data_IF_248616562578
#
_entry.id   IF_248616562578
#
_cell.length_a   1.000
_cell.length_b   1.000
_cell.length_c   1.000
_cell.angle_alpha   90.00
_cell.angle_beta   90.00
_cell.angle_gamma   90.00
#
_symmetry.space_group_name_H-M   'P 1'
#
loop_
_entity.id
_entity.type
_entity.pdbx_description
1 polymer ?
#
# COMPACT_ATOMS: atom_id res chain seq x y z
N UNK A 1 -24.00 -23.59 9.50
CA UNK A 1 -22.55 -22.36 8.92
C UNK A 1 -22.44 -22.50 7.86
N UNK A 2 -21.97 -21.59 7.04
CA UNK A 2 -21.81 -20.75 5.53
C UNK A 2 -20.32 -21.76 5.11
N UNK A 3 -20.10 -22.16 3.91
CA UNK A 3 -18.98 -22.81 3.75
C UNK A 3 -17.91 -21.49 3.60
N UNK A 4 -18.33 -20.46 3.70
CA UNK A 4 -17.25 -18.50 3.80
C UNK A 4 -16.92 -19.08 5.34
N UNK A 5 -17.47 -18.88 6.29
CA UNK A 5 -16.71 -19.10 7.71
C UNK A 5 -16.08 -20.60 7.86
N UNK A 6 -16.59 -21.31 7.31
CA UNK A 6 -15.77 -22.84 7.75
C UNK A 6 -14.37 -22.49 7.03
N UNK A 7 -13.85 -21.81 6.16
CA UNK A 7 -13.14 -21.47 5.18
C UNK A 7 -11.93 -20.53 6.07
N UNK A 8 -12.72 -19.45 6.02
CA UNK A 8 -11.95 -18.42 7.01
C UNK A 8 -11.16 -19.04 8.50
N UNK A 9 -12.22 -19.94 9.21
CA UNK A 9 -11.67 -20.64 10.84
C UNK A 9 -10.65 -21.31 9.92
N UNK A 10 -10.87 -21.98 9.16
CA UNK A 10 -9.22 -22.82 8.81
C UNK A 10 -8.40 -22.24 8.42
N UNK A 11 -8.80 -21.12 7.82
CA UNK A 11 -6.99 -20.34 7.02
C UNK A 11 -6.56 -19.50 7.95
N UNK A 12 -7.19 -19.41 9.54
CA UNK A 12 -7.02 -18.95 10.85
C UNK A 12 -6.15 -19.72 11.76
N UNK A 13 -6.64 -20.62 11.73
CA UNK A 13 -5.93 -21.89 12.11
C UNK A 13 -4.63 -22.27 11.93
N UNK A 14 -4.63 -22.43 10.75
CA UNK A 14 -3.11 -22.46 9.91
C UNK A 14 -2.05 -21.35 10.22
N UNK A 15 -2.72 -20.18 10.40
CA UNK A 15 -2.19 -19.25 10.49
C UNK A 15 -1.29 -19.03 11.71
N UNK A 16 -1.95 -19.41 12.71
CA UNK A 16 -1.94 -19.29 14.32
C UNK A 16 -0.87 -20.80 14.98
N UNK A 17 -1.05 -21.73 13.72
CA UNK A 17 -0.05 -23.23 14.09
C UNK A 17 1.36 -22.45 13.22
N UNK A 18 1.81 -21.11 12.16
CA UNK A 18 2.68 -20.77 11.66
C UNK A 18 3.28 -19.92 12.62
N UNK A 19 2.59 -19.05 13.48
CA UNK A 19 3.29 -18.57 14.67
C UNK A 19 3.38 -18.70 15.42
N UNK A 20 3.29 -20.18 15.75
CA UNK A 20 3.73 -20.60 17.46
C UNK A 20 4.92 -21.78 16.86
N UNK A 21 4.77 -22.19 15.52
CA UNK A 21 6.04 -22.37 15.21
C UNK A 21 6.96 -21.59 15.01
N UNK A 22 7.19 -20.65 14.85
CA UNK A 22 7.97 -19.48 14.54
C UNK A 22 8.56 -19.03 16.08
N UNK A 23 7.31 -19.01 16.84
CA UNK A 23 7.54 -18.80 18.56
C UNK A 23 8.71 -19.60 18.90
N UNK A 24 8.00 -21.01 18.64
CA UNK A 24 9.28 -22.46 19.08
C UNK A 24 10.51 -21.76 18.55
N UNK A 25 10.65 -21.56 17.07
CA UNK A 25 12.11 -21.57 16.70
C UNK A 25 12.67 -20.01 17.29
N UNK A 26 12.38 -19.13 17.57
CA UNK A 26 12.92 -17.68 18.31
C UNK A 26 13.10 -18.47 19.70
N UNK A 27 12.56 -19.29 20.30
CA UNK A 27 13.07 -19.84 21.49
C UNK A 27 14.24 -20.53 21.65
N UNK A 28 14.10 -21.79 20.37
CA UNK A 28 15.26 -22.53 20.23
C UNK A 28 16.52 -21.32 19.79
N UNK A 29 16.71 -20.66 19.30
CA UNK A 29 17.43 -19.80 18.94
C UNK A 29 16.94 -18.02 18.44
N UNK A 30 17.50 -17.47 19.87
CA UNK A 30 17.18 -16.02 19.71
C UNK A 30 17.65 -15.00 19.11
N UNK A 31 18.90 -15.06 18.87
CA UNK A 31 19.89 -14.56 17.98
C UNK A 31 19.61 -15.20 16.36
N UNK A 32 18.40 -15.26 16.23
CA UNK A 32 18.16 -15.32 14.27
C UNK A 32 17.52 -14.68 13.83
N UNK A 33 18.10 -13.43 13.33
CA UNK A 33 17.05 -12.95 12.66
C UNK A 33 15.88 -13.20 11.84
N UNK A 34 16.40 -14.17 10.90
CA UNK A 34 15.22 -14.34 9.83
C UNK A 34 13.61 -15.23 10.91
N UNK A 35 13.98 -15.55 11.78
CA UNK A 35 12.88 -15.81 12.87
C UNK A 35 11.93 -15.33 13.41
N UNK A 36 12.52 -13.46 13.63
CA UNK A 36 11.47 -12.48 13.98
C UNK A 36 11.17 -11.63 13.00
N UNK A 37 12.06 -11.51 11.51
CA UNK A 37 11.38 -11.09 10.04
C UNK A 37 10.31 -11.96 9.72
N UNK A 38 10.46 -13.35 10.09
CA UNK A 38 8.94 -14.20 9.47
C UNK A 38 7.93 -13.89 10.49
N UNK A 39 8.03 -14.10 11.35
CA UNK A 39 7.03 -14.06 12.68
C UNK A 39 6.07 -12.17 12.26
N UNK A 40 7.11 -11.05 12.37
CA UNK A 40 6.57 -9.91 11.97
C UNK A 40 5.93 -9.79 10.66
N UNK A 41 6.26 -10.48 10.07
CA UNK A 41 5.38 -10.56 8.65
C UNK A 41 4.25 -11.11 9.01
N UNK A 42 4.00 -12.02 9.50
CA UNK A 42 2.75 -13.17 9.82
C UNK A 42 1.87 -11.90 10.20
N UNK A 43 2.68 -10.76 11.52
CA UNK A 43 1.74 -10.28 12.31
C UNK A 43 1.28 -9.14 11.33
N UNK A 44 2.19 -8.28 10.16
CA UNK A 44 1.73 -7.09 9.48
C UNK A 44 1.00 -7.71 8.67
N UNK A 45 0.69 -9.20 7.91
CA UNK A 45 -0.37 -9.43 6.95
C UNK A 45 -1.76 -9.92 7.52
N UNK A 46 -1.63 -10.14 9.13
CA UNK A 46 -3.06 -9.52 10.00
C UNK A 46 -3.45 -8.11 10.52
N UNK A 47 -2.43 -7.52 10.19
CA UNK A 47 -2.77 -5.78 10.88
C UNK A 47 -2.35 -5.79 12.02
N UNK A 48 -1.42 -6.33 12.66
CA UNK A 48 -1.19 -6.66 14.06
C UNK A 48 0.14 -5.72 13.99
N UNK A 49 0.38 -4.72 13.65
CA UNK A 49 1.41 -3.68 13.42
C UNK A 49 2.07 -3.54 14.63
N UNK A 50 1.33 -3.12 16.08
CA UNK A 50 1.78 -2.87 17.23
C UNK A 50 2.47 -4.29 17.81
N UNK A 51 1.51 -5.42 17.95
CA UNK A 51 2.80 -6.79 17.87
C UNK A 51 4.23 -6.94 17.25
N UNK A 52 3.91 -6.85 15.73
CA UNK A 52 5.09 -6.85 15.48
C UNK A 52 6.07 -5.64 15.26
N UNK A 53 5.75 -4.74 16.19
CA UNK A 53 6.46 -3.88 16.40
C UNK A 53 7.44 -3.53 17.38
N UNK A 54 6.85 -4.42 18.58
CA UNK A 54 6.81 -4.70 19.66
C UNK A 54 7.60 -5.71 19.55
N UNK A 55 7.78 -6.94 19.10
CA UNK A 55 8.33 -7.83 18.55
C UNK A 55 9.95 -7.70 18.33
N UNK A 56 10.09 -6.65 16.98
CA UNK A 56 11.04 -5.72 16.50
C UNK A 56 11.83 -5.59 17.46
N UNK A 57 11.56 -4.49 18.08
CA UNK A 57 11.72 -4.00 18.71
C UNK A 57 12.88 -4.67 20.21
N UNK A 58 12.06 -5.68 20.39
CA UNK A 58 12.84 -6.18 21.27
C UNK A 58 14.07 -7.20 20.80
N UNK A 59 13.89 -7.82 19.48
CA UNK A 59 14.53 -8.55 18.94
C UNK A 59 16.02 -7.51 18.76
N UNK A 60 16.10 -6.67 18.14
CA UNK A 60 17.28 -5.82 18.27
C UNK A 60 18.37 -6.04 18.99
N UNK A 61 17.11 -6.06 20.71
CA UNK A 61 18.83 -6.52 21.40
C UNK A 61 19.26 -7.43 21.62
N UNK A 62 18.43 -8.54 21.11
CA UNK A 62 19.20 -10.14 21.26
C UNK A 62 19.85 -10.51 19.48
N UNK A 63 19.43 -9.91 18.75
CA UNK A 63 20.16 -10.16 17.26
C UNK A 63 21.72 -9.98 17.27
N UNK A 64 22.22 -10.81 16.34
CA UNK A 64 23.42 -10.10 16.32
C UNK A 64 23.65 -8.95 15.18
N UNK A 65 22.78 -9.02 14.18
CA UNK A 65 22.59 -7.82 13.23
C UNK A 65 21.38 -6.94 13.56
N UNK A 66 21.13 -5.96 14.20
CA UNK A 66 19.94 -5.48 14.77
C UNK A 66 19.20 -4.54 13.76
N UNK A 67 20.45 -4.16 12.58
CA UNK A 67 19.72 -3.19 11.41
C UNK A 67 19.07 -4.01 10.52
N UNK A 68 19.37 -5.20 10.60
CA UNK A 68 18.79 -5.98 9.46
C UNK A 68 16.91 -6.06 10.09
N UNK A 69 16.47 -5.79 11.01
CA UNK A 69 15.20 -5.89 11.54
C UNK A 69 14.56 -4.05 11.39
N UNK A 70 15.55 -2.73 10.67
CA UNK A 70 14.97 -1.69 10.49
C UNK A 70 14.07 -1.29 9.32
N UNK A 71 14.04 -1.92 8.41
CA UNK A 71 13.14 -1.76 6.99
C UNK A 71 11.72 -2.48 7.65
N UNK A 72 11.74 -4.13 8.34
CA UNK A 72 10.39 -4.23 8.52
C UNK A 72 9.59 -3.02 9.52
N UNK A 73 10.68 -2.71 10.29
CA UNK A 73 10.45 -1.93 11.82
C UNK A 73 9.92 -0.49 11.12
N UNK A 74 10.74 0.55 9.73
CA UNK A 74 9.90 1.00 9.30
C UNK A 74 8.81 1.39 8.79
N UNK A 75 7.90 -0.23 8.05
CA UNK A 75 6.80 -0.29 7.46
C UNK A 75 5.92 -0.69 9.07
N UNK A 76 6.25 -1.04 10.23
CA UNK A 76 5.30 -1.39 11.29
C UNK A 76 4.52 -0.21 11.24
N UNK A 77 6.06 1.04 11.00
CA UNK A 77 6.09 2.48 12.02
C UNK A 77 4.66 3.50 10.95
N UNK A 78 5.22 3.21 9.67
CA UNK A 78 4.46 3.84 8.64
C UNK A 78 3.27 3.21 8.90
N UNK A 79 2.25 1.68 9.09
CA UNK A 79 1.42 1.55 9.37
C UNK A 79 0.43 2.04 10.43
N UNK A 80 1.41 2.31 11.30
CA UNK A 80 0.82 2.86 12.69
C UNK A 80 0.26 4.21 12.09
N UNK A 81 0.97 4.99 11.47
CA UNK A 81 0.88 6.42 11.21
C UNK A 81 2.10 7.24 11.68
N UNK A 82 2.89 6.45 11.90
CA UNK A 82 4.14 7.11 12.81
C UNK A 82 5.14 7.18 11.80
N UNK A 83 4.89 8.12 10.63
CA UNK A 83 5.85 8.80 9.79
C UNK A 83 7.41 9.02 9.87
N UNK A 84 7.24 9.90 10.96
CA UNK A 84 8.58 10.16 11.89
C UNK A 84 9.78 9.38 12.02
N UNK A 85 9.11 7.89 12.20
CA UNK A 85 9.68 7.29 12.79
C UNK A 85 10.46 6.44 11.81
N UNK A 86 9.46 6.08 10.93
CA UNK A 86 9.22 5.28 9.21
C UNK A 86 10.20 5.88 8.96
N UNK A 87 10.59 7.20 8.42
CA UNK A 87 11.44 7.88 8.14
C UNK A 87 12.88 7.95 8.64
N UNK A 88 13.19 8.18 9.87
CA UNK A 88 14.97 7.79 10.60
C UNK A 88 14.79 6.29 10.49
N UNK A 89 14.26 5.59 10.66
CA UNK A 89 14.97 4.13 9.96
C UNK A 89 15.09 3.89 8.72
N UNK A 90 14.45 4.74 7.73
CA UNK A 90 14.68 4.08 6.39
C UNK A 90 15.78 5.24 5.90
N UNK A 91 16.31 6.41 6.70
CA UNK A 91 17.14 7.63 6.68
C UNK A 91 18.77 6.60 6.48
N UNK A 92 18.53 5.66 7.91
CA UNK A 92 19.78 4.50 8.27
C UNK A 92 20.02 3.77 7.22
N UNK A 93 19.28 3.39 6.13
CA UNK A 93 19.28 1.81 5.41
C UNK A 93 19.67 2.38 4.11
N UNK A 94 20.93 1.87 3.68
CA UNK A 94 20.68 1.75 2.18
C UNK A 94 19.73 1.91 0.98
N UNK A 95 19.77 2.88 0.04
CA UNK A 95 18.83 3.32 -0.74
C UNK A 95 18.63 1.97 -2.05
N UNK A 96 17.90 1.01 -1.70
CA UNK A 96 17.27 0.07 -2.86
C UNK A 96 16.46 0.47 -3.36
N UNK A 97 15.87 -0.55 -3.87
CA UNK A 97 14.71 -0.07 -4.45
C UNK A 97 12.96 -0.05 -3.78
N UNK A 98 13.47 -1.03 -2.97
CA UNK A 98 12.29 -1.35 -1.58
C UNK A 98 12.33 -0.17 -0.76
N UNK A 99 13.66 0.15 -0.13
CA UNK A 99 13.48 1.42 0.75
C UNK A 99 13.33 2.79 0.10
N UNK A 100 13.54 2.79 -1.18
CA UNK A 100 12.65 3.81 -1.59
C UNK A 100 11.28 4.28 -2.59
N UNK A 101 10.97 2.90 -2.22
CA UNK A 101 9.47 2.59 -2.30
C UNK A 101 8.74 3.07 -0.81
N UNK A 102 9.28 2.75 0.10
CA UNK A 102 8.91 3.07 0.91
C UNK A 102 8.92 4.09 1.27
N UNK A 103 9.72 5.03 1.33
CA UNK A 103 9.90 6.35 1.58
C UNK A 103 8.76 7.44 0.80
N UNK A 104 8.57 6.93 -0.52
CA UNK A 104 7.85 7.51 -1.63
C UNK A 104 6.48 7.23 -0.94
N UNK A 105 6.33 6.35 -0.70
CA UNK A 105 5.01 5.98 0.12
C UNK A 105 4.67 7.05 1.86
N UNK A 106 5.49 6.99 1.97
CA UNK A 106 5.63 8.33 3.41
C UNK A 106 5.57 9.43 3.57
N UNK A 107 6.63 10.06 2.31
CA UNK A 107 6.13 11.26 1.82
C UNK A 107 4.91 11.65 1.49
N UNK A 108 4.38 10.05 0.29
CA UNK A 108 3.06 10.48 -0.11
C UNK A 108 2.22 11.06 1.17
N UNK A 109 1.93 10.11 2.11
CA UNK A 109 1.09 10.09 3.34
C UNK A 109 1.34 11.40 4.02
N UNK A 110 2.17 12.38 3.87
CA UNK A 110 2.66 13.13 4.52
C UNK A 110 2.19 14.51 3.77
N UNK A 111 1.86 14.50 3.04
CA UNK A 111 1.32 15.51 1.39
C UNK A 111 2.84 15.98 0.74
N UNK A 112 3.78 15.32 0.87
CA UNK A 112 5.29 15.90 0.19
C UNK A 112 5.18 15.39 -1.17
N UNK A 113 4.14 15.68 -2.27
CA UNK A 113 4.24 14.65 -3.22
C UNK A 113 5.74 14.67 -3.81
N UNK A 114 5.97 16.13 -3.99
CA UNK A 114 7.47 16.23 -4.86
C UNK A 114 8.66 15.30 -4.43
N UNK A 115 8.71 15.55 -3.18
CA UNK A 115 9.76 14.06 -2.47
C UNK A 115 9.45 12.84 -2.70
N UNK A 116 8.28 12.37 -2.68
CA UNK A 116 7.67 11.27 -3.08
C UNK A 116 7.95 10.81 -4.50
N UNK A 117 7.64 11.83 -5.46
CA UNK A 117 8.07 11.45 -6.82
C UNK A 117 9.47 11.45 -6.75
N UNK A 118 10.33 12.26 -6.31
CA UNK A 118 11.81 12.35 -6.34
C UNK A 118 12.35 10.63 -6.05
N UNK A 119 11.99 10.09 -5.18
CA UNK A 119 12.26 8.93 -4.63
C UNK A 119 11.63 7.78 -5.63
N UNK A 120 10.66 7.98 -5.86
CA UNK A 120 9.58 6.98 -6.76
C UNK A 120 10.31 6.80 -7.89
N UNK A 121 10.80 8.08 -8.76
CA UNK A 121 11.42 8.61 -9.86
C UNK A 121 13.03 7.77 -9.45
N UNK A 122 13.77 7.27 -8.87
CA UNK A 122 14.85 6.85 -8.55
C UNK A 122 14.92 5.18 -8.62
N UNK A 123 13.86 4.72 -8.38
CA UNK A 123 13.75 2.99 -8.44
C UNK A 123 13.67 3.16 -9.62
N UNK A 124 14.79 1.77 -9.55
CA UNK A 124 15.31 0.96 -10.85
C UNK A 124 14.77 -0.06 -11.69
N UNK A 125 13.66 -1.04 -10.64
CA UNK A 125 12.23 -1.84 -11.14
C UNK A 125 10.99 -1.61 -11.11
N UNK A 126 10.91 -1.00 -12.54
CA UNK A 126 9.19 -0.33 -12.23
C UNK A 126 8.22 -1.39 -12.87
N UNK A 127 7.71 -1.97 -11.58
CA UNK A 127 6.64 -2.98 -11.73
C UNK A 127 5.28 -2.30 -11.54
N UNK A 128 4.47 -3.34 -11.43
CA UNK A 128 3.20 -2.55 -11.67
C UNK A 128 2.44 -1.97 -10.08
N UNK A 129 3.22 -2.22 -9.12
CA UNK A 129 3.37 -1.67 -7.85
C UNK A 129 3.64 -0.14 -7.71
N UNK A 130 4.98 -0.28 -8.18
CA UNK A 130 5.55 1.21 -8.94
C UNK A 130 4.78 2.34 -9.68
N UNK A 131 4.43 1.42 -11.01
CA UNK A 131 3.52 2.49 -11.69
C UNK A 131 2.19 2.98 -10.60
N UNK A 132 1.55 2.05 -10.09
CA UNK A 132 0.43 2.64 -9.25
C UNK A 132 0.66 3.56 -8.11
N UNK A 133 1.94 3.49 -7.51
CA UNK A 133 2.17 4.92 -6.45
C UNK A 133 2.95 5.94 -7.52
N UNK A 134 3.63 5.91 -8.40
CA UNK A 134 3.53 6.89 -9.56
C UNK A 134 2.48 7.33 -9.94
N UNK A 135 1.34 6.72 -10.40
CA UNK A 135 -0.11 7.86 -10.35
C UNK A 135 -0.53 8.23 -9.79
N UNK A 136 -0.59 7.45 -7.96
CA UNK A 136 -1.13 8.30 -6.57
C UNK A 136 -0.21 9.12 -6.52
N UNK A 137 1.50 9.81 -6.81
CA UNK A 137 1.58 10.16 -6.24
C UNK A 137 1.32 11.45 -7.88
N UNK A 138 1.74 11.42 -9.32
CA UNK A 138 0.81 13.02 -9.87
C UNK A 138 -0.05 12.81 -9.73
N UNK A 139 -1.21 12.00 -8.91
CA UNK A 139 -2.69 12.67 -8.84
C UNK A 139 -2.89 13.48 -7.70
N UNK A 140 -1.45 13.12 -6.63
CA UNK A 140 -1.61 14.14 -5.43
C UNK A 140 -0.97 15.56 -5.59
N UNK A 141 -0.49 15.12 -6.90
CA UNK A 141 0.48 17.02 -7.12
C UNK A 141 -0.60 17.45 -8.46
N UNK A 142 -1.89 16.98 -8.73
CA UNK A 142 -3.14 17.62 -9.91
C UNK A 142 -2.27 17.22 -11.38
N UNK A 143 -1.67 16.38 -11.44
CA UNK A 143 -1.39 16.00 -12.90
C UNK A 143 -1.85 14.97 -13.00
N UNK A 144 -2.84 14.83 -13.81
CA UNK A 144 -3.43 13.79 -14.28
C UNK A 144 -3.18 13.09 -14.92
N UNK A 145 -3.00 13.72 -16.50
CA UNK A 145 -2.26 13.06 -17.29
C UNK A 145 -1.61 12.44 -17.61
N UNK A 146 -0.54 12.62 -16.32
CA UNK A 146 0.66 11.59 -15.72
C UNK A 146 0.21 10.50 -14.92
N UNK A 147 -0.47 10.88 -14.17
CA UNK A 147 -1.06 9.82 -13.36
C UNK A 147 -2.23 8.91 -14.11
N UNK A 148 -2.99 9.26 -15.15
CA UNK A 148 -3.37 8.36 -15.99
C UNK A 148 -2.30 7.23 -16.90
N UNK A 149 -1.49 8.06 -17.51
CA UNK A 149 -0.34 7.51 -17.61
C UNK A 149 0.68 6.14 -17.17
N UNK A 150 0.41 6.23 -15.63
CA UNK A 150 1.02 5.26 -14.87
C UNK A 150 0.18 4.18 -14.75
N UNK A 151 -1.11 4.27 -14.96
CA UNK A 151 -1.70 3.88 -14.72
C UNK A 151 -2.24 2.86 -15.97
N UNK A 152 -2.17 3.36 -17.36
CA UNK A 152 -2.68 2.58 -18.33
C UNK A 152 -1.43 1.56 -18.74
N UNK A 153 0.15 2.11 -18.00
CA UNK A 153 1.09 0.73 -18.51
C UNK A 153 0.57 -0.12 -17.46
N UNK A 154 -0.23 0.13 -15.99
CA UNK A 154 -0.21 -1.00 -14.86
C UNK A 154 -1.50 -2.26 -15.84
N UNK A 155 -0.31 -3.97 -16.33
CA UNK A 155 -1.45 -4.75 -17.39
C UNK A 155 -2.76 -4.82 -16.69
N UNK A 156 -3.75 -5.22 -17.42
CA UNK A 156 -4.71 -5.11 -16.99
C UNK A 156 -5.61 -6.12 -15.99
N UNK A 157 -4.72 -7.24 -15.66
CA UNK A 157 -4.86 -8.60 -15.17
C UNK A 157 -4.25 -7.94 -13.77
N UNK A 158 -3.76 -7.23 -13.59
CA UNK A 158 -3.10 -6.46 -12.02
C UNK A 158 -3.57 -5.11 -11.07
N UNK A 159 -4.59 -4.62 -12.79
CA UNK A 159 -5.26 -3.14 -11.77
C UNK A 159 -6.05 -3.47 -11.15
N UNK A 160 -6.13 -2.55 -10.26
CA UNK A 160 -6.95 -3.08 -8.74
C UNK A 160 -8.10 -2.40 -9.07
N UNK A 161 -8.91 -2.01 -8.36
CA UNK A 161 -10.84 -1.39 -7.70
C UNK A 161 -9.99 0.01 -8.12
N UNK A 162 -9.42 0.43 -7.18
CA UNK A 162 -8.96 1.64 -7.44
C UNK A 162 -8.15 2.36 -9.04
N UNK A 163 -6.94 1.38 -9.36
CA UNK A 163 -6.46 2.00 -10.51
C UNK A 163 -7.98 1.98 -11.90
N UNK A 164 -8.15 0.91 -11.39
CA UNK A 164 -9.70 1.31 -12.61
C UNK A 164 -10.88 2.60 -12.45
N UNK A 165 -11.47 2.41 -11.06
CA UNK A 165 -11.85 3.58 -11.02
C UNK A 165 -11.15 5.35 -11.20
N UNK A 166 -9.61 4.92 -10.92
CA UNK A 166 -9.38 6.61 -11.55
C UNK A 166 -8.76 6.55 -12.96
N UNK A 167 -8.96 5.22 -13.51
CA UNK A 167 -8.68 5.26 -14.91
C UNK A 167 -10.27 5.92 -15.53
N UNK A 168 -11.23 5.13 -14.77
CA UNK A 168 -12.70 5.50 -15.04
C UNK A 168 -13.06 7.30 -15.19
N UNK A 169 -12.38 7.62 -13.47
CA UNK A 169 -12.49 9.32 -14.01
C UNK A 169 -12.05 10.22 -14.57
N UNK A 170 -10.82 9.79 -14.92
CA UNK A 170 -9.93 10.62 -15.59
C UNK A 170 -10.38 10.95 -17.40
N UNK A 171 -11.33 10.25 -17.92
CA UNK A 171 -11.73 9.79 -18.75
C UNK A 171 -13.08 10.71 -19.27
N UNK A 172 -13.60 10.35 -17.81
CA UNK A 172 -15.21 10.75 -18.12
C UNK A 172 -15.96 11.78 -18.93
N UNK A 173 -14.94 12.23 -19.05
CA UNK A 173 -15.71 13.53 -20.19
C UNK A 173 -15.39 13.41 -21.24
N UNK A 174 -13.91 12.59 -21.16
CA UNK A 174 -13.33 12.45 -23.55
C UNK A 174 -13.94 10.77 -23.93
N UNK A 175 -14.16 10.40 -22.81
CA UNK A 175 -14.56 8.98 -23.30
C UNK A 175 -15.62 7.92 -22.25
N UNK A 176 -16.99 8.44 -22.47
CA UNK A 176 -17.93 8.22 -21.53
C UNK A 176 -18.26 6.38 -21.97
N UNK A 177 -18.00 6.03 -23.06
CA UNK A 177 -18.32 4.40 -22.54
C UNK A 177 -17.02 3.63 -21.99
N UNK A 178 -16.12 3.92 -22.78
CA UNK A 178 -14.49 3.70 -21.88
C UNK A 178 -14.75 3.40 -20.44
N UNK A 179 -15.17 5.10 -19.65
CA UNK A 179 -14.99 5.54 -18.44
C UNK A 179 -15.96 4.29 -18.13
N UNK A 180 -17.25 4.41 -18.22
CA UNK A 180 -18.45 3.21 -17.95
C UNK A 180 -17.77 1.61 -17.37
N UNK A 181 -17.04 1.55 -19.29
CA UNK A 181 -16.81 0.17 -18.54
C UNK A 181 -15.46 0.08 -17.45
N UNK A 182 -14.53 1.11 -17.19
CA UNK A 182 -13.94 0.82 -16.63
C UNK A 182 -14.19 0.73 -14.60
N UNK A 183 -15.22 1.97 -15.00
CA UNK A 183 -16.44 1.91 -13.56
C UNK A 183 -16.84 0.80 -13.18
N UNK A 184 -17.39 -0.03 -13.99
CA UNK A 184 -17.74 -1.32 -14.23
C UNK A 184 -16.67 -2.21 -13.31
N UNK A 185 -15.18 -2.76 -13.72
CA UNK A 185 -14.83 -3.19 -13.48
C UNK A 185 -14.37 -2.99 -11.92
N UNK A 186 -14.08 -1.58 -11.55
CA UNK A 186 -14.22 -1.29 -10.36
C UNK A 186 -14.43 -1.84 -9.46
N UNK A 187 -16.16 -1.69 -9.92
CA UNK A 187 -17.02 -2.37 -8.88
C UNK A 187 -16.93 -3.74 -8.53
N UNK A 188 -16.70 -4.46 -10.19
CA UNK A 188 -16.97 -6.01 -10.01
C UNK A 188 -15.48 -6.47 -9.22
N UNK A 189 -14.47 -5.82 -8.70
CA UNK A 189 -13.42 -6.12 -8.56
C UNK A 189 -13.41 -6.24 -7.03
N UNK A 190 -13.55 -4.86 -6.42
CA UNK A 190 -14.03 -4.55 -5.22
C UNK A 190 -15.49 -3.72 -4.98
N UNK A 191 -16.56 -4.15 -4.95
CA UNK A 191 -17.93 -3.54 -4.01
C UNK A 191 -17.69 -2.26 -3.23
N UNK A 192 -17.11 -2.58 -2.22
CA UNK A 192 -17.10 -2.05 -1.00
C UNK A 192 -16.11 -0.88 -1.19
N UNK A 193 -14.10 -0.83 -2.07
CA UNK A 193 -14.20 0.17 -2.53
C UNK A 193 -14.84 0.95 -3.35
N UNK A 194 -15.36 0.39 -4.11
CA UNK A 194 -15.97 1.30 -5.25
C UNK A 194 -17.10 2.30 -4.90
N UNK A 195 -18.18 2.17 -3.85
CA UNK A 195 -18.98 2.69 -3.01
C UNK A 195 -18.28 3.21 -2.23
N UNK A 196 -17.41 3.41 -1.30
CA UNK A 196 -16.51 3.96 -0.43
C UNK A 196 -15.65 5.53 -1.57
N UNK A 197 -15.23 5.16 -2.59
CA UNK A 197 -14.81 5.63 -3.39
C UNK A 197 -15.75 7.32 -4.49
N UNK A 198 -17.14 6.60 -4.87
CA UNK A 198 -18.19 7.11 -5.29
C UNK A 198 -18.29 8.00 -4.17
N UNK A 199 -18.50 7.90 -2.87
CA UNK A 199 -18.76 8.79 -1.83
C UNK A 199 -17.95 9.92 -1.74
N UNK A 200 -16.59 9.76 -2.22
CA UNK A 200 -15.41 10.45 -1.82
C UNK A 200 -15.35 11.16 -3.40
N UNK A 201 -15.47 10.82 -4.46
CA UNK A 201 -15.26 11.46 -5.63
C UNK A 201 -16.42 12.08 -6.34
N UNK A 202 -17.66 11.43 -5.72
CA UNK A 202 -19.20 12.03 -6.26
C UNK A 202 -19.53 13.34 -5.96
N UNK A 203 -18.89 13.79 -4.64
CA UNK A 203 -18.68 15.32 -4.23
C UNK A 203 -17.83 16.19 -4.59
N UNK A 204 -17.04 15.85 -5.83
CA UNK A 204 -16.13 16.42 -6.36
C UNK A 204 -17.03 16.69 -7.62
N UNK A 205 -17.35 15.58 -8.10
CA UNK A 205 -18.04 15.31 -9.96
C UNK A 205 -19.32 16.13 -9.77
N UNK A 206 -20.10 16.43 -8.41
CA UNK A 206 -21.46 17.31 -8.48
C UNK A 206 -20.67 18.69 -8.18
N UNK A 207 -19.44 18.83 -7.85
CA UNK A 207 -19.07 20.25 -8.12
C UNK A 207 -18.35 21.03 -9.27
N UNK A 208 -18.03 20.02 -9.73
CA UNK A 208 -17.92 20.43 -11.20
C UNK A 208 -18.63 20.36 -12.49
N UNK A 209 -19.96 20.06 -12.14
CA UNK A 209 -20.86 19.52 -13.13
C UNK A 209 -21.70 20.84 -12.62
N UNK A 210 -21.93 21.40 -11.52
CA UNK A 210 -22.27 22.50 -11.04
C UNK A 210 -21.72 23.83 -11.55
N UNK A 211 -20.14 23.86 -11.44
CA UNK A 211 -19.76 25.00 -12.01
C UNK A 211 -19.44 25.52 -13.69
N UNK A 212 -19.59 24.06 -14.36
CA UNK A 212 -19.85 24.18 -15.72
C UNK A 212 -21.17 24.82 -15.94
N UNK A 213 -22.58 24.20 -15.59
CA UNK A 213 -23.45 24.60 -15.54
C UNK A 213 -24.23 26.08 -15.40
N UNK A 214 -22.74 26.74 -14.85
CA UNK A 214 -23.33 28.17 -14.06
C UNK A 214 -22.10 28.93 -15.23
N UNK A 215 -21.43 28.39 -16.09
CA UNK A 215 -20.84 29.45 -16.95
C UNK A 215 -21.12 29.17 -18.67
N UNK A 216 -22.25 28.16 -18.41
CA UNK A 216 -23.21 28.32 -19.83
C UNK A 216 -24.70 28.96 -20.04
#
# INVERSE_FOLDING_TARGET
>A
MTDKQSKSMKEDAEVNQRIHKLIEKIDQNPQKTENYLKLATELIEQGSFAQATQLLEQAKRLVKHPQDLDYDLAVCYYMQGDFDKSLTLLNQIPNDDLVLYQKALVFLKLGQGQKALAHALTIKQVDDKVLELLGDIWLSLGELSEARTCYEKISPSKRTAKVYFMLGISILDSDREKATSYLKNAKEKDPEYFKQAQEQYGAILKMVNEAEKKND
#
